data_IF_346097226968
#
_entry.id   IF_346097226968
#
_cell.length_a   1.000
_cell.length_b   1.000
_cell.length_c   1.000
_cell.angle_alpha   90.00
_cell.angle_beta   90.00
_cell.angle_gamma   90.00
#
_symmetry.space_group_name_H-M   'P 1'
#
loop_
_entity.id
_entity.type
_entity.pdbx_description
1 polymer ?
#
# COMPACT_ATOMS: atom_id res chain seq x y z
N UNK A 1 -12.50 12.55 10.35
CA UNK A 1 -13.41 13.37 11.62
C UNK A 1 -14.87 12.88 11.49
N UNK A 2 -15.36 12.66 10.30
CA UNK A 2 -16.93 12.66 9.69
C UNK A 2 -17.33 10.93 10.82
N UNK A 3 -16.91 10.04 11.19
CA UNK A 3 -17.03 8.79 11.50
C UNK A 3 -16.92 8.99 13.42
N UNK A 4 -16.30 9.96 13.72
CA UNK A 4 -16.44 9.83 14.93
C UNK A 4 -17.79 10.02 16.02
N UNK A 5 -18.32 10.56 15.45
CA UNK A 5 -19.58 10.54 16.64
C UNK A 5 -20.49 9.72 16.45
N UNK A 6 -20.58 8.99 15.46
CA UNK A 6 -21.45 8.17 14.83
C UNK A 6 -21.00 6.58 15.42
N UNK A 7 -19.43 6.45 15.39
CA UNK A 7 -18.75 5.42 16.05
C UNK A 7 -18.89 5.31 17.97
N UNK A 8 -19.01 6.46 18.15
CA UNK A 8 -18.95 6.35 19.57
C UNK A 8 -20.16 6.26 19.79
N UNK A 9 -21.21 7.04 19.32
CA UNK A 9 -22.19 6.81 19.75
C UNK A 9 -22.99 5.19 19.41
N UNK A 10 -22.90 4.76 18.07
CA UNK A 10 -23.40 3.62 18.05
C UNK A 10 -22.85 1.96 18.98
N UNK A 11 -21.55 2.49 19.00
CA UNK A 11 -20.64 0.89 19.78
C UNK A 11 -21.70 0.86 21.00
N UNK A 12 -21.84 1.83 22.42
CA UNK A 12 -22.73 1.00 23.34
C UNK A 12 -24.10 0.47 23.24
N UNK A 13 -24.52 0.74 22.17
CA UNK A 13 -25.97 0.42 21.52
C UNK A 13 -25.83 -0.82 21.07
N UNK A 14 -24.80 -1.01 20.45
CA UNK A 14 -24.31 -2.41 19.78
C UNK A 14 -24.32 -4.06 20.52
N UNK A 15 -23.28 -2.95 21.78
CA UNK A 15 -22.58 -3.88 22.88
C UNK A 15 -23.70 -4.52 23.69
N UNK A 16 -24.80 -3.01 24.08
CA UNK A 16 -25.68 -4.04 24.97
C UNK A 16 -26.71 -4.79 24.40
N UNK A 17 -26.93 -5.05 23.19
CA UNK A 17 -27.90 -5.60 22.32
C UNK A 17 -27.02 -7.12 21.90
N UNK A 18 -26.34 -6.81 21.72
CA UNK A 18 -25.49 -8.06 21.01
C UNK A 18 -23.93 -8.37 21.65
N UNK A 19 -23.33 -7.45 22.81
CA UNK A 19 -22.36 -7.52 23.50
C UNK A 19 -21.61 -9.19 23.75
N UNK A 20 -23.18 -9.74 24.40
CA UNK A 20 -22.90 -10.99 24.45
C UNK A 20 -21.94 -12.21 23.69
N UNK A 21 -22.20 -11.91 22.67
CA UNK A 21 -21.33 -12.48 21.60
C UNK A 21 -19.79 -12.03 21.29
N UNK A 22 -19.51 -10.92 21.32
CA UNK A 22 -18.46 -10.28 20.86
C UNK A 22 -17.12 -10.30 21.86
N UNK A 23 -16.53 -11.64 21.78
CA UNK A 23 -15.23 -11.12 22.55
C UNK A 23 -14.28 -10.18 22.29
N UNK A 24 -14.03 -9.66 21.36
CA UNK A 24 -12.87 -8.84 21.27
C UNK A 24 -13.33 -7.49 20.61
N UNK A 25 -12.99 -6.35 20.37
CA UNK A 25 -13.23 -5.34 19.32
C UNK A 25 -11.80 -4.78 18.68
N UNK A 26 -11.46 -4.74 17.43
CA UNK A 26 -10.91 -4.66 16.96
C UNK A 26 -10.86 -3.30 15.79
N UNK A 27 -9.94 -1.93 16.68
CA UNK A 27 -10.31 -0.95 15.96
C UNK A 27 -9.06 -0.62 14.63
N UNK A 28 -9.12 0.18 13.68
CA UNK A 28 -8.44 0.33 13.15
C UNK A 28 -8.74 2.18 12.44
N UNK A 29 -7.21 2.53 13.40
CA UNK A 29 -6.51 3.70 13.71
C UNK A 29 -6.98 4.57 14.78
N UNK A 30 -6.49 5.57 14.95
CA UNK A 30 -6.53 6.68 16.24
C UNK A 30 -8.38 6.82 17.02
N UNK A 31 -8.76 7.16 16.15
CA UNK A 31 -10.63 7.54 16.29
C UNK A 31 -10.99 6.52 16.68
N UNK A 32 -10.97 4.95 16.03
CA UNK A 32 -12.06 3.83 16.36
C UNK A 32 -11.22 3.66 17.84
N UNK A 33 -9.58 3.13 17.59
CA UNK A 33 -9.38 2.87 18.90
C UNK A 33 -9.48 3.80 20.24
N UNK A 34 -9.94 5.15 19.80
CA UNK A 34 -10.19 5.77 21.56
C UNK A 34 -12.01 5.41 21.86
N UNK A 35 -12.84 4.92 20.26
CA UNK A 35 -13.96 4.43 20.94
C UNK A 35 -13.74 3.01 21.60
N UNK A 36 -12.85 2.22 20.47
CA UNK A 36 -13.18 1.19 21.09
C UNK A 36 -12.07 0.95 22.16
N UNK A 37 -11.40 1.46 22.61
CA UNK A 37 -11.09 1.16 24.28
C UNK A 37 -11.58 1.47 25.53
N UNK A 38 -12.09 3.08 25.14
CA UNK A 38 -13.38 3.58 26.36
C UNK A 38 -14.45 2.87 26.23
N UNK A 39 -14.80 2.05 25.45
CA UNK A 39 -16.43 1.22 25.65
C UNK A 39 -16.06 -0.17 26.18
N UNK A 40 -14.84 -0.51 25.31
CA UNK A 40 -14.14 -1.73 25.83
C UNK A 40 -14.04 -2.05 27.41
N UNK A 41 -13.31 -0.82 27.75
CA UNK A 41 -13.17 -1.17 29.36
C UNK A 41 -14.68 -0.95 30.16
N UNK A 42 -15.51 -0.30 29.38
CA UNK A 42 -17.13 -0.20 30.26
C UNK A 42 -17.49 -1.60 29.92
N UNK A 43 -17.46 -2.40 28.73
CA UNK A 43 -18.06 -3.37 28.74
C UNK A 43 -17.56 -4.95 28.94
N UNK A 44 -15.96 -4.52 29.67
CA UNK A 44 -15.37 -5.89 29.80
C UNK A 44 -14.87 -6.55 28.64
N UNK A 45 -14.60 -5.80 27.47
CA UNK A 45 -14.28 -6.55 26.41
C UNK A 45 -12.51 -6.25 26.23
N UNK A 46 -12.36 -7.27 25.42
CA UNK A 46 -10.58 -7.14 24.94
C UNK A 46 -10.28 -6.22 23.77
N UNK A 47 -9.95 -5.38 23.25
CA UNK A 47 -9.11 -4.32 22.67
C UNK A 47 -8.34 -4.78 21.98
N UNK A 48 -8.19 -5.12 20.25
CA UNK A 48 -6.94 -4.57 20.22
C UNK A 48 -7.29 -3.27 18.61
N UNK A 49 -5.94 -2.87 18.96
CA UNK A 49 -5.93 -1.87 17.97
C UNK A 49 -4.51 -1.72 16.44
N UNK A 50 -4.75 -1.24 15.11
CA UNK A 50 -4.42 -1.36 14.21
C UNK A 50 -3.71 0.18 13.79
N UNK A 51 -2.81 0.37 12.99
CA UNK A 51 -2.47 1.70 12.92
C UNK A 51 -2.05 1.01 11.40
N UNK A 52 -2.92 1.72 9.95
CA UNK A 52 -2.52 1.26 8.29
C UNK A 52 -2.14 2.19 7.88
N UNK A 53 -1.05 3.41 8.66
CA UNK A 53 -0.44 4.37 8.01
C UNK A 53 0.55 5.17 9.25
N UNK A 54 1.32 5.92 8.73
CA UNK A 54 2.38 6.66 9.75
C UNK A 54 1.91 7.72 9.78
N UNK A 55 2.34 7.64 11.38
CA UNK A 55 1.37 9.15 11.81
C UNK A 55 2.26 10.03 12.44
N UNK A 56 3.52 10.09 12.53
CA UNK A 56 4.01 10.72 12.93
C UNK A 56 4.24 11.56 13.67
N UNK A 57 4.11 10.73 14.91
CA UNK A 57 3.71 11.19 17.00
C UNK A 57 4.67 12.74 17.30
N UNK A 58 4.26 13.75 17.64
CA UNK A 58 5.08 14.42 17.94
C UNK A 58 5.88 14.11 19.27
N UNK A 59 7.32 14.55 19.64
CA UNK A 59 7.94 14.44 21.20
C UNK A 59 6.92 14.82 22.54
N UNK A 60 6.22 15.75 22.25
CA UNK A 60 5.43 16.01 23.41
C UNK A 60 3.43 16.57 22.64
N UNK A 61 2.74 16.88 23.95
CA UNK A 61 1.68 17.69 23.29
C UNK A 61 0.08 16.81 23.22
N UNK A 62 -1.10 17.10 23.26
CA UNK A 62 -2.31 16.30 23.31
C UNK A 62 -2.23 15.05 22.38
N UNK A 63 -1.75 15.32 21.05
CA UNK A 63 -1.71 14.50 19.89
C UNK A 63 -1.16 13.36 20.87
N UNK A 64 -0.16 13.72 20.81
CA UNK A 64 0.74 12.65 21.60
C UNK A 64 -0.26 11.78 22.54
N UNK A 65 -0.39 12.36 24.00
CA UNK A 65 -1.03 12.41 25.24
C UNK A 65 -2.28 11.25 24.85
N UNK A 66 -3.33 11.66 23.96
CA UNK A 66 -4.37 10.88 23.14
C UNK A 66 -3.86 9.78 22.46
N UNK A 67 -2.39 9.62 21.55
CA UNK A 67 -2.38 8.19 20.98
C UNK A 67 -2.13 7.34 22.40
N UNK A 68 -1.10 7.86 23.14
CA UNK A 68 -0.38 7.32 24.06
C UNK A 68 -1.18 6.21 24.88
N UNK A 69 -2.00 7.29 25.64
CA UNK A 69 -3.72 7.09 26.08
C UNK A 69 -4.19 5.71 25.13
N UNK A 70 -4.59 5.61 24.01
CA UNK A 70 -4.99 4.53 23.54
C UNK A 70 -4.01 3.36 23.61
N UNK A 71 -3.17 3.54 23.29
CA UNK A 71 -2.41 2.31 22.69
C UNK A 71 -1.71 1.51 24.07
N UNK A 72 -1.59 2.69 25.31
CA UNK A 72 -1.68 2.13 26.64
C UNK A 72 -2.85 1.50 26.96
N UNK A 73 -3.80 1.17 26.87
CA UNK A 73 -5.17 1.04 27.30
C UNK A 73 -5.79 0.22 26.21
N UNK A 74 -5.00 -0.04 25.20
CA UNK A 74 -5.20 -1.17 24.29
C UNK A 74 -4.52 -3.12 25.38
N UNK A 75 -5.18 -4.04 24.93
CA UNK A 75 -4.81 -4.86 25.03
C UNK A 75 -3.59 -5.67 24.23
N UNK A 76 -3.51 -5.40 22.98
CA UNK A 76 -2.60 -5.42 21.66
C UNK A 76 -3.04 -4.45 20.55
N UNK A 77 -1.81 -3.95 20.16
CA UNK A 77 -1.42 -2.65 19.78
C UNK A 77 -0.96 -3.54 17.89
N UNK A 78 -0.73 -3.31 17.05
CA UNK A 78 -0.16 -3.58 15.74
C UNK A 78 0.16 -2.25 14.96
N UNK A 79 0.82 -2.53 14.44
CA UNK A 79 1.14 -1.58 13.43
C UNK A 79 1.64 -2.34 11.82
N UNK A 80 0.95 -1.24 10.70
CA UNK A 80 1.31 -2.10 9.02
C UNK A 80 2.90 -2.55 8.87
N UNK A 81 3.72 -1.90 9.41
CA UNK A 81 4.81 -2.15 8.96
C UNK A 81 5.90 -1.65 10.41
N UNK A 82 7.25 -2.33 10.06
CA UNK A 82 8.25 -1.58 11.15
C UNK A 82 8.35 -0.22 11.64
N UNK A 83 7.86 0.85 10.78
CA UNK A 83 8.00 1.67 10.95
C UNK A 83 6.93 2.30 11.90
N UNK A 84 5.49 1.66 11.69
CA UNK A 84 4.59 1.85 12.08
C UNK A 84 4.44 1.27 13.31
N UNK A 85 5.35 0.43 13.97
CA UNK A 85 5.62 -0.75 15.13
C UNK A 85 6.59 0.63 16.03
N UNK A 86 7.48 1.01 15.50
CA UNK A 86 8.62 1.85 15.80
C UNK A 86 7.97 3.27 16.55
N UNK A 87 7.19 4.04 15.80
CA UNK A 87 6.74 5.01 16.34
C UNK A 87 5.53 4.83 17.11
N UNK A 88 4.41 3.67 17.73
CA UNK A 88 3.74 2.87 18.66
C UNK A 88 4.65 3.02 20.06
N UNK A 89 5.75 2.38 20.02
CA UNK A 89 6.83 1.55 20.69
C UNK A 89 7.11 3.31 21.25
N UNK A 90 8.08 4.23 20.50
CA UNK A 90 7.81 5.60 20.72
C UNK A 90 7.17 6.36 21.87
N UNK A 91 5.89 5.63 22.21
CA UNK A 91 4.72 6.32 22.77
C UNK A 91 5.10 5.63 24.06
N UNK A 92 6.07 4.73 24.52
CA UNK A 92 6.22 4.45 25.99
C UNK A 92 4.88 3.14 25.81
N UNK A 93 4.88 2.38 24.70
CA UNK A 93 3.86 1.50 25.04
C UNK A 93 4.89 -0.24 25.07
N UNK A 94 4.68 -1.62 26.04
CA UNK A 94 6.07 -2.43 25.62
C UNK A 94 5.55 -2.70 25.00
N UNK A 95 7.29 -3.47 25.10
CA UNK A 95 6.85 -4.41 23.14
C UNK A 95 6.21 -5.68 22.98
N UNK A 96 5.84 -6.20 23.77
CA UNK A 96 4.89 -7.21 24.31
C UNK A 96 3.74 -6.78 23.50
N UNK A 97 3.16 -6.01 23.75
CA UNK A 97 2.12 -5.31 23.79
C UNK A 97 1.59 -4.95 21.90
N UNK A 98 2.59 -4.83 21.27
CA UNK A 98 3.15 -4.20 19.80
C UNK A 98 3.22 -4.94 18.85
N UNK A 99 2.82 -5.35 18.04
CA UNK A 99 2.89 -6.49 16.93
C UNK A 99 3.35 -5.42 15.43
N UNK A 100 3.78 -6.31 14.25
CA UNK A 100 3.71 -5.71 12.95
C UNK A 100 2.87 -6.53 12.00
N UNK A 101 1.48 -6.31 11.76
CA UNK A 101 1.09 -6.66 10.56
C UNK A 101 1.69 -6.49 9.34
N UNK A 102 1.38 -7.30 8.08
CA UNK A 102 1.45 -6.89 6.91
C UNK A 102 0.81 -6.83 6.43
N UNK A 103 0.13 -6.46 5.08
CA UNK A 103 -0.75 -7.04 4.55
C UNK A 103 -0.76 -8.24 3.44
N UNK A 104 -1.65 -8.77 2.89
CA UNK A 104 -1.47 -10.05 1.79
C UNK A 104 -2.31 -9.81 0.53
N UNK A 105 -2.28 -10.49 -0.14
CA UNK A 105 -2.96 -10.12 -1.66
C UNK A 105 -3.69 -11.27 -1.78
N UNK A 106 -4.73 -12.00 -2.45
CA UNK A 106 -5.26 -13.12 -3.33
C UNK A 106 -4.17 -13.59 -3.72
N UNK A 107 -3.33 -14.35 -3.54
CA UNK A 107 -2.12 -15.04 -4.57
C UNK A 107 -2.85 -16.24 -5.60
N UNK A 108 -4.16 -16.24 -5.72
CA UNK A 108 -4.51 -17.23 -6.23
C UNK A 108 -5.23 -16.24 -7.85
N UNK A 109 -5.94 -14.85 -7.42
CA UNK A 109 -6.17 -13.90 -8.49
C UNK A 109 -5.03 -13.37 -8.77
N UNK A 110 -4.69 -12.93 -8.04
CA UNK A 110 -2.54 -11.98 -8.46
C UNK A 110 -1.90 -13.03 -8.60
N UNK A 111 -2.07 -13.84 -9.46
CA UNK A 111 -0.77 -14.74 -10.53
C UNK A 111 -0.08 -14.36 -11.60
N UNK A 112 1.08 -15.18 -11.50
CA UNK A 112 1.43 -14.66 -13.38
C UNK A 112 0.80 -15.25 -14.26
N UNK A 113 0.61 -14.93 -15.46
CA UNK A 113 0.17 -15.53 -16.51
C UNK A 113 1.15 -14.77 -17.55
N UNK A 114 0.90 -15.81 -18.69
CA UNK A 114 2.35 -15.88 -19.91
C UNK A 114 1.33 -14.16 -20.21
N UNK A 115 2.86 -13.22 -20.31
CA UNK A 115 2.98 -12.02 -20.75
C UNK A 115 2.56 -11.56 -21.60
N UNK A 116 2.50 -12.25 -22.67
CA UNK A 116 2.40 -12.12 -24.44
C UNK A 116 0.94 -12.19 -24.19
N UNK A 117 0.42 -13.45 -23.88
CA UNK A 117 -1.11 -12.67 -24.01
C UNK A 117 -1.86 -12.03 -23.13
N UNK A 118 -1.25 -11.68 -21.61
CA UNK A 118 -1.34 -10.51 -20.93
C UNK A 118 -1.23 -9.32 -22.26
N UNK A 119 -0.51 -9.32 -22.90
CA UNK A 119 -0.24 -7.50 -23.96
C UNK A 119 -1.46 -7.76 -24.50
N UNK A 120 -1.39 -8.93 -25.31
CA UNK A 120 -2.38 -9.16 -26.43
C UNK A 120 -4.16 -9.14 -25.97
N UNK A 121 -4.04 -9.20 -25.10
CA UNK A 121 -5.63 -8.65 -23.83
C UNK A 121 -5.84 -7.52 -23.92
N UNK A 122 -4.61 -6.90 -23.79
CA UNK A 122 -5.15 -5.26 -23.36
C UNK A 122 -4.37 -4.26 -24.32
N UNK A 123 -4.41 -5.02 -25.46
CA UNK A 123 -3.60 -3.99 -26.61
C UNK A 123 -2.07 -3.28 -26.50
N UNK A 124 -1.48 -3.82 -25.33
CA UNK A 124 0.21 -3.78 -25.11
C UNK A 124 1.25 -4.14 -26.37
N UNK A 125 0.46 -5.37 -26.97
CA UNK A 125 1.97 -5.97 -27.95
C UNK A 125 2.61 -4.97 -28.16
N UNK A 126 3.76 -5.80 -28.07
CA UNK A 126 5.23 -4.64 -28.87
C UNK A 126 5.74 -3.63 -28.08
N UNK A 127 5.00 -2.72 -26.68
CA UNK A 127 5.24 -2.07 -26.39
C UNK A 127 6.07 -2.40 -24.76
N UNK A 128 6.80 -1.55 -24.55
CA UNK A 128 7.36 -1.61 -23.20
C UNK A 128 6.51 -0.85 -21.87
N UNK A 129 6.01 -1.09 -21.23
CA UNK A 129 5.18 -0.64 -20.24
C UNK A 129 5.68 -0.07 -18.57
N UNK A 130 5.67 0.84 -18.44
CA UNK A 130 5.50 1.60 -17.23
C UNK A 130 3.94 1.62 -16.70
N UNK A 131 3.58 0.81 -15.77
CA UNK A 131 2.54 0.78 -15.11
C UNK A 131 2.66 1.86 -13.91
N UNK A 132 1.62 2.86 -13.47
CA UNK A 132 1.32 3.32 -12.20
C UNK A 132 -0.37 3.08 -12.30
N UNK A 133 -0.77 2.27 -10.99
CA UNK A 133 -2.24 2.15 -10.40
C UNK A 133 -2.22 2.74 -8.51
N UNK A 134 -3.01 3.60 -8.89
CA UNK A 134 -3.59 4.44 -7.67
C UNK A 134 -4.05 5.66 -7.88
N UNK A 135 -4.76 6.07 -6.42
CA UNK A 135 -5.64 7.52 -6.30
C UNK A 135 -4.49 8.48 -6.95
N UNK A 136 -5.48 9.60 -7.88
CA UNK A 136 -5.03 10.45 -8.87
C UNK A 136 -4.63 11.80 -7.92
N UNK A 137 -3.86 11.87 -6.52
CA UNK A 137 -3.97 12.69 -5.74
C UNK A 137 -1.80 13.40 -6.10
N UNK A 138 -1.73 14.51 -5.76
CA UNK A 138 -0.22 14.69 -5.55
C UNK A 138 0.39 13.71 -4.94
N UNK A 139 0.19 13.61 -3.55
CA UNK A 139 1.50 12.73 -2.61
C UNK A 139 1.67 11.22 -3.55
N UNK A 140 0.95 10.85 -4.40
CA UNK A 140 0.89 9.64 -5.10
C UNK A 140 2.52 10.47 -6.63
N UNK A 141 3.29 11.33 -6.59
CA UNK A 141 3.89 10.94 -7.11
C UNK A 141 3.85 11.45 -8.85
N UNK A 142 2.43 11.69 -9.04
CA UNK A 142 1.83 11.42 -10.55
C UNK A 142 2.16 12.75 -11.44
N UNK A 143 2.63 13.97 -10.78
CA UNK A 143 3.15 15.12 -11.32
C UNK A 143 4.89 14.55 -11.38
N UNK A 144 5.51 14.10 -10.99
CA UNK A 144 7.02 13.72 -10.69
C UNK A 144 7.07 12.84 -12.34
N UNK A 145 6.33 12.11 -11.99
CA UNK A 145 5.87 10.97 -13.23
C UNK A 145 5.96 11.81 -14.55
N UNK A 146 4.62 12.19 -14.71
CA UNK A 146 4.53 12.80 -15.52
C UNK A 146 5.57 13.58 -16.22
N UNK A 147 6.61 14.43 -15.36
CA UNK A 147 7.50 15.07 -15.72
C UNK A 147 8.67 14.56 -16.13
N UNK A 148 9.08 12.84 -15.66
CA UNK A 148 9.61 12.42 -16.43
C UNK A 148 9.11 11.69 -17.74
N UNK A 149 8.24 11.45 -17.97
CA UNK A 149 7.73 10.68 -18.94
C UNK A 149 8.22 12.06 -20.31
N UNK A 150 8.19 13.26 -19.90
CA UNK A 150 8.42 14.49 -21.02
C UNK A 150 9.99 14.32 -21.42
N UNK A 151 10.64 13.41 -20.33
CA UNK A 151 12.45 13.37 -20.93
C UNK A 151 12.25 12.02 -21.23
N UNK A 152 11.46 11.03 -21.04
CA UNK A 152 11.76 10.00 -21.35
C UNK A 152 11.95 9.73 -23.10
N UNK A 153 12.71 8.79 -23.75
CA UNK A 153 12.70 7.97 -24.14
C UNK A 153 10.97 7.57 -25.49
N UNK A 154 10.66 8.07 -26.23
CA UNK A 154 8.76 7.96 -26.61
C UNK A 154 8.30 6.27 -26.77
N UNK A 155 9.79 5.31 -27.03
CA UNK A 155 9.26 4.04 -27.25
C UNK A 155 8.80 3.25 -25.51
N UNK A 156 8.88 4.03 -24.65
CA UNK A 156 8.73 3.49 -23.34
C UNK A 156 7.28 4.01 -23.25
N UNK A 157 6.29 3.32 -22.80
CA UNK A 157 4.98 3.79 -22.66
C UNK A 157 4.59 4.11 -21.12
N UNK A 158 4.03 4.58 -20.74
CA UNK A 158 3.30 4.95 -18.96
C UNK A 158 2.06 4.69 -19.29
N UNK A 159 1.50 3.36 -18.49
CA UNK A 159 -0.22 3.81 -18.27
C UNK A 159 -0.14 4.18 -16.74
N UNK A 160 -1.21 4.56 -17.04
CA UNK A 160 -2.29 5.04 -15.55
C UNK A 160 -3.15 5.00 -15.55
N UNK A 161 -3.55 4.06 -14.14
CA UNK A 161 -4.83 3.76 -13.43
C UNK A 161 -5.28 4.24 -12.30
N UNK A 162 -6.45 4.80 -12.11
CA UNK A 162 -7.47 5.25 -11.21
C UNK A 162 -7.68 6.30 -11.31
N UNK A 163 -8.38 6.88 -10.20
CA UNK A 163 -9.41 8.06 -10.26
C UNK A 163 -8.74 8.95 -8.77
N UNK A 164 -9.27 10.20 -9.29
CA UNK A 164 -8.76 11.37 -8.06
C UNK A 164 -8.47 12.90 -8.96
N UNK A 165 -8.12 14.29 -8.10
CA UNK A 165 -8.20 14.96 -8.41
C UNK A 165 -7.08 15.68 -9.72
N UNK A 166 -6.46 14.93 -9.86
CA UNK A 166 -5.47 14.55 -11.04
C UNK A 166 -6.23 14.39 -12.43
N UNK A 167 -7.13 13.64 -12.54
CA UNK A 167 -7.80 12.67 -13.56
C UNK A 167 -7.64 13.57 -15.09
N UNK A 168 -8.05 14.20 -14.78
CA UNK A 168 -7.93 15.92 -16.20
C UNK A 168 -6.55 15.62 -16.72
N UNK A 169 -5.73 16.32 -15.87
CA UNK A 169 -4.65 16.61 -16.34
C UNK A 169 -3.92 15.35 -16.73
N UNK A 170 -4.07 13.97 -16.36
CA UNK A 170 -3.40 13.04 -16.75
C UNK A 170 -4.02 13.02 -18.29
N UNK A 171 -4.73 12.83 -18.51
CA UNK A 171 -6.15 12.85 -19.94
C UNK A 171 -5.38 13.94 -21.01
N UNK A 172 -5.11 15.51 -20.68
CA UNK A 172 -4.54 16.30 -20.75
C UNK A 172 -3.00 15.69 -21.58
N UNK A 173 -2.53 14.79 -20.45
CA UNK A 173 -1.04 14.69 -20.80
C UNK A 173 -0.67 13.41 -21.68
N UNK A 174 -1.77 12.36 -21.62
CA UNK A 174 -1.93 11.45 -22.97
C UNK A 174 -2.75 12.00 -24.18
N UNK A 175 -2.86 12.97 -24.30
CA UNK A 175 -3.84 13.49 -25.54
C UNK A 175 -2.59 14.34 -26.15
N UNK A 176 -1.48 14.84 -24.99
CA UNK A 176 -0.44 15.52 -25.56
C UNK A 176 0.70 14.63 -25.90
N UNK A 177 0.75 13.19 -25.19
CA UNK A 177 2.06 12.65 -25.70
C UNK A 177 1.48 11.44 -25.72
N UNK A 178 1.79 10.61 -27.03
CA UNK A 178 0.92 9.37 -27.46
C UNK A 178 1.86 7.76 -26.89
N UNK A 179 2.46 8.32 -26.39
CA UNK A 179 3.42 7.14 -25.44
C UNK A 179 2.82 7.16 -23.61
N UNK A 180 1.83 8.26 -23.47
CA UNK A 180 1.32 8.38 -22.21
C UNK A 180 -0.19 7.72 -22.23
N UNK A 181 -0.46 6.19 -21.85
CA UNK A 181 -2.17 6.02 -21.35
C UNK A 181 -3.03 6.56 -19.83
N UNK A 182 -4.10 7.41 -20.18
CA UNK A 182 -4.53 7.39 -19.42
C UNK A 182 -6.05 6.01 -19.48
N UNK A 183 -6.20 5.05 -18.30
CA UNK A 183 -6.45 3.55 -18.47
C UNK A 183 -8.19 3.94 -17.54
N UNK A 184 -8.33 5.30 -16.92
CA UNK A 184 -9.41 5.41 -15.85
C UNK A 184 -9.26 4.42 -14.59
N UNK A 185 -10.66 4.48 -13.72
CA UNK A 185 -10.43 3.24 -13.20
C UNK A 185 -10.70 1.69 -13.56
N UNK A 186 -9.71 0.99 -12.88
CA UNK A 186 -9.80 -0.73 -13.73
C UNK A 186 -10.66 -0.83 -12.62
N UNK A 187 -11.69 -2.70 -12.32
CA UNK A 187 -11.74 -3.26 -11.30
C UNK A 187 -11.01 -4.29 -10.68
N UNK A 188 -10.98 -4.17 -9.91
CA UNK A 188 -10.14 -5.46 -8.95
C UNK A 188 -9.89 -6.19 -9.83
N UNK A 189 -10.96 -7.38 -10.34
CA UNK A 189 -10.84 -8.37 -11.34
C UNK A 189 -9.89 -8.45 -11.86
N UNK A 190 -9.78 -7.53 -12.84
CA UNK A 190 -9.08 -7.17 -14.05
C UNK A 190 -7.74 -6.73 -13.73
N UNK A 191 -7.36 -5.89 -12.72
CA UNK A 191 -6.13 -5.99 -12.70
C UNK A 191 -5.02 -6.90 -12.79
N UNK A 192 -5.08 -8.10 -12.70
CA UNK A 192 -4.06 -9.28 -12.72
C UNK A 192 -3.69 -9.03 -14.52
N UNK A 193 -4.37 -8.81 -15.06
CA UNK A 193 -4.09 -8.24 -16.49
C UNK A 193 -3.05 -7.52 -16.66
N UNK A 194 -3.42 -5.97 -16.50
CA UNK A 194 -2.56 -5.04 -16.34
C UNK A 194 -1.14 -5.46 -16.08
N UNK A 195 -1.05 -5.82 -14.60
CA UNK A 195 0.22 -6.10 -13.80
C UNK A 195 1.53 -7.12 -15.11
N UNK A 196 0.12 -8.32 -14.93
CA UNK A 196 0.98 -9.19 -16.14
C UNK A 196 1.56 -8.98 -17.73
N UNK A 197 1.02 -7.81 -17.90
CA UNK A 197 1.36 -7.43 -19.35
C UNK A 197 2.43 -6.76 -18.93
N UNK A 198 2.13 -5.32 -17.62
CA UNK A 198 3.22 -4.66 -17.61
C UNK A 198 4.90 -4.83 -17.34
N UNK A 199 5.33 -4.14 -18.39
CA UNK A 199 7.20 -4.36 -18.04
C UNK A 199 7.94 -4.34 -16.46
N UNK A 200 7.08 -3.18 -16.07
CA UNK A 200 7.29 -2.55 -14.36
C UNK A 200 6.36 -1.65 -13.76
N UNK A 201 5.98 -1.96 -12.70
CA UNK A 201 5.21 -1.23 -11.75
C UNK A 201 6.02 -0.06 -11.56
N UNK A 202 5.57 1.38 -11.50
CA UNK A 202 5.94 2.56 -10.56
C UNK A 202 5.18 3.23 -9.32
N UNK A 203 5.99 3.15 -8.27
CA UNK A 203 5.49 3.71 -7.07
C UNK A 203 6.22 4.80 -6.93
N UNK A 204 5.70 6.22 -7.38
CA UNK A 204 6.85 6.95 -7.10
C UNK A 204 5.76 8.21 -5.89
N UNK A 205 5.66 7.47 -5.17
CA UNK A 205 4.66 8.39 -3.48
C UNK A 205 5.89 9.18 -3.18
N UNK A 206 5.76 10.75 -2.88
CA UNK A 206 6.35 11.80 -2.75
C UNK A 206 6.44 12.02 -1.10
N UNK A 207 5.24 11.61 -0.58
CA UNK A 207 5.00 11.22 0.71
C UNK A 207 4.90 9.84 1.43
N UNK A 208 4.93 9.48 2.67
CA UNK A 208 5.15 8.40 3.37
C UNK A 208 4.12 7.61 3.07
N UNK A 209 4.20 6.39 2.10
CA UNK A 209 3.34 5.30 2.15
C UNK A 209 3.25 4.11 2.77
N UNK A 210 1.56 4.09 3.49
CA UNK A 210 1.97 2.77 4.24
C UNK A 210 2.16 1.55 4.37
N UNK A 211 1.98 1.02 2.69
CA UNK A 211 2.84 -0.52 2.40
C UNK A 211 2.54 -0.74 0.92
N UNK A 212 2.07 0.05 0.46
CA UNK A 212 1.59 0.09 -0.91
C UNK A 212 0.94 -1.46 -1.29
N UNK A 213 -0.35 -1.51 -1.15
CA UNK A 213 -0.72 -2.77 -2.13
C UNK A 213 -0.10 -3.62 -3.33
N UNK A 214 -0.15 -2.41 -3.90
CA UNK A 214 0.08 -2.26 -5.53
C UNK A 214 1.07 -3.07 -5.74
N UNK A 215 2.10 -3.13 -4.87
CA UNK A 215 3.50 -3.55 -4.87
C UNK A 215 3.16 -5.16 -4.59
N UNK A 216 2.66 -5.44 -3.92
CA UNK A 216 2.30 -7.02 -3.46
C UNK A 216 1.22 -7.60 -4.19
N UNK A 217 0.65 -6.54 -5.17
CA UNK A 217 -0.33 -7.22 -6.48
C UNK A 217 0.55 -7.40 -7.37
N UNK A 218 1.16 -6.54 -8.00
CA UNK A 218 2.95 -6.67 -9.07
C UNK A 218 3.52 -7.96 -8.71
N UNK A 219 4.12 -7.62 -7.51
CA UNK A 219 5.17 -8.75 -7.51
C UNK A 219 4.58 -10.29 -7.33
N UNK A 220 2.87 -10.50 -6.65
CA UNK A 220 2.91 -12.02 -6.67
C UNK A 220 2.33 -11.90 -8.63
N UNK A 221 1.82 -10.99 -9.23
CA UNK A 221 1.62 -11.61 -10.64
C UNK A 221 3.30 -11.43 -11.50
N UNK A 222 4.28 -10.86 -10.56
CA UNK A 222 5.38 -11.45 -11.35
C UNK A 222 6.13 -10.40 -11.97
N UNK A 223 5.43 -8.87 -11.78
CA UNK A 223 5.88 -7.77 -12.27
C UNK A 223 6.86 -7.18 -11.19
N UNK A 224 8.15 -6.74 -11.54
CA UNK A 224 9.25 -5.75 -11.01
C UNK A 224 8.66 -4.52 -10.93
N UNK A 225 9.09 -4.14 -9.75
CA UNK A 225 8.78 -2.52 -9.36
C UNK A 225 10.00 -1.70 -9.18
N UNK A 226 9.34 -0.41 -9.66
CA UNK A 226 10.42 0.66 -8.98
C UNK A 226 9.59 1.46 -7.77
N UNK A 227 10.07 1.17 -6.67
CA UNK A 227 9.51 1.82 -5.11
C UNK A 227 10.19 3.64 -4.87
N UNK A 228 8.97 4.21 -4.40
CA UNK A 228 9.69 5.68 -3.73
C UNK A 228 11.11 4.70 -2.22
N UNK A 229 12.14 5.61 -2.20
CA UNK A 229 12.61 4.97 -0.92
C UNK A 229 12.18 5.80 -0.08
N UNK A 230 11.15 5.89 0.68
CA UNK A 230 10.13 6.43 1.62
C UNK A 230 9.13 6.10 2.52
N UNK A 231 8.88 5.81 3.42
CA UNK A 231 7.66 5.34 4.17
C UNK A 231 7.92 4.22 4.20
N UNK A 232 6.88 3.39 4.26
CA UNK A 232 7.13 1.71 4.09
C UNK A 232 7.39 0.84 3.06
N UNK A 233 7.50 1.81 1.80
CA UNK A 233 7.86 1.36 0.83
C UNK A 233 9.07 0.46 0.40
N UNK A 234 10.69 0.67 1.31
CA UNK A 234 11.54 -0.39 1.54
C UNK A 234 11.00 -1.72 1.86
N UNK A 235 10.30 -2.24 3.15
CA UNK A 235 9.53 -2.98 3.95
C UNK A 235 8.80 -3.71 2.99
N UNK A 236 8.02 -3.34 1.73
CA UNK A 236 7.18 -3.88 0.84
C UNK A 236 8.24 -4.53 -0.33
N UNK A 237 9.78 -4.38 -0.54
CA UNK A 237 10.29 -5.11 -1.97
C UNK A 237 11.73 -4.54 -1.40
N UNK A 238 13.19 -5.17 -2.19
CA UNK A 238 13.95 -5.18 -1.67
C UNK A 238 14.20 -5.02 -3.17
N UNK A 239 15.80 -4.64 -3.04
CA UNK A 239 16.69 -4.73 -4.85
C UNK A 239 16.46 -6.26 -5.62
N UNK A 240 16.14 -7.14 -5.19
CA UNK A 240 16.40 -8.47 -5.79
C UNK A 240 14.70 -8.41 -6.34
N UNK A 241 14.00 -7.76 -6.49
CA UNK A 241 12.60 -7.83 -7.07
C UNK A 241 11.88 -6.09 -7.81
N UNK A 242 13.28 -5.78 -7.57
CA UNK A 242 13.04 -3.91 -7.60
C UNK A 242 14.25 -3.16 -7.70
N UNK A 243 13.86 -1.43 -7.91
CA UNK A 243 14.39 -0.47 -7.28
C UNK A 243 13.65 0.90 -6.36
N UNK A 244 14.39 0.74 -5.32
CA UNK A 244 14.44 1.66 -4.80
C UNK A 244 15.24 3.40 -4.65
N UNK A 245 14.37 4.08 -5.30
CA UNK A 245 15.29 5.41 -5.39
C UNK A 245 14.28 6.43 -5.02
N UNK A 246 15.25 7.91 -4.82
CA UNK A 246 14.70 9.36 -4.65
C UNK A 246 13.66 9.58 -5.49
N UNK A 247 12.43 10.12 -5.78
CA UNK A 247 11.45 10.36 -6.67
C UNK A 247 11.79 11.91 -7.06
N UNK A 248 12.51 12.22 -8.04
CA UNK A 248 12.54 13.26 -8.96
C UNK A 248 12.49 13.18 -10.95
N UNK A 249 11.69 13.52 -11.29
CA UNK A 249 11.63 13.63 -12.90
C UNK A 249 12.96 12.45 -12.97
N UNK A 250 14.28 13.54 -13.01
CA UNK A 250 15.42 12.46 -13.81
C UNK A 250 15.43 11.19 -13.24
N UNK A 251 15.52 11.25 -11.57
CA UNK A 251 15.62 9.84 -11.48
C UNK A 251 14.53 8.27 -11.63
N UNK A 252 13.68 8.98 -12.03
CA UNK A 252 12.44 8.16 -12.54
C UNK A 252 12.95 7.99 -13.93
N UNK A 253 13.48 8.89 -14.90
CA UNK A 253 13.53 8.77 -16.13
C UNK A 253 14.81 7.81 -16.14
N UNK A 254 16.08 8.40 -15.88
CA UNK A 254 17.66 7.70 -15.59
C UNK A 254 16.89 5.55 -15.23
N UNK A 255 16.32 5.55 -14.30
CA UNK A 255 15.81 4.61 -13.80
C UNK A 255 15.24 3.28 -14.60
N UNK A 256 14.65 3.80 -15.56
CA UNK A 256 13.28 3.20 -16.30
C UNK A 256 13.87 2.75 -17.74
N UNK A 257 14.90 4.07 -18.09
CA UNK A 257 15.44 3.73 -19.13
C UNK A 257 16.76 3.00 -19.28
N UNK A 258 17.46 2.51 -18.01
CA UNK A 258 18.24 2.43 -17.80
C UNK A 258 17.72 0.42 -17.89
N UNK A 259 16.57 0.09 -17.09
CA UNK A 259 15.97 -1.15 -17.21
C UNK A 259 15.37 -1.53 -18.12
N UNK A 260 15.16 -0.30 -19.49
CA UNK A 260 14.46 -0.89 -20.58
C UNK A 260 15.59 -0.88 -21.87
N UNK A 261 16.90 -0.48 -21.50
CA UNK A 261 18.19 -0.96 -22.25
C UNK A 261 18.50 -1.84 -21.68
N UNK A 262 18.48 -2.72 -20.60
CA UNK A 262 19.20 -3.79 -19.75
C UNK A 262 17.67 -4.88 -19.29
N UNK A 263 17.46 -5.60 -20.51
CA UNK A 263 16.35 -6.97 -20.45
C UNK A 263 16.44 -7.80 -19.35
N UNK A 264 17.66 -8.20 -19.41
CA UNK A 264 18.08 -9.37 -18.34
C UNK A 264 18.31 -9.12 -17.13
N UNK A 265 18.50 -7.85 -16.77
CA UNK A 265 17.94 -7.34 -15.19
C UNK A 265 17.05 -7.62 -14.84
N UNK A 266 16.03 -7.15 -15.85
CA UNK A 266 14.38 -6.99 -15.61
C UNK A 266 13.81 -8.16 -15.44
N UNK A 267 14.51 -9.18 -16.52
CA UNK A 267 14.01 -10.67 -16.31
C UNK A 267 14.66 -11.39 -14.93
N UNK A 268 15.96 -10.98 -14.28
CA UNK A 268 16.11 -11.72 -13.43
C UNK A 268 15.28 -11.15 -11.86
N UNK A 269 14.88 -9.88 -12.55
CA UNK A 269 13.90 -9.16 -10.88
C UNK A 269 12.19 -9.88 -11.09
N UNK A 270 12.17 -9.98 -12.20
CA UNK A 270 10.77 -10.55 -12.66
C UNK A 270 10.66 -12.12 -12.47
N UNK A 271 11.97 -13.00 -12.45
CA UNK A 271 11.98 -14.64 -11.70
C UNK A 271 11.78 -14.88 -10.52
N UNK A 272 12.31 -13.81 -9.68
CA UNK A 272 11.92 -13.07 -8.07
C UNK A 272 11.22 -12.69 -7.82
N UNK A 273 10.09 -11.70 -8.00
CA UNK A 273 9.29 -11.40 -7.89
C UNK A 273 8.08 -11.98 -7.11
N UNK A 274 7.68 -13.03 -7.88
CA UNK A 274 6.71 -14.15 -7.19
C UNK A 274 6.94 -14.91 -6.18
N UNK A 275 8.19 -15.53 -6.21
CA UNK A 275 9.14 -16.09 -4.88
C UNK A 275 9.03 -15.20 -4.06
N UNK A 276 9.39 -13.75 -3.96
CA UNK A 276 9.38 -13.08 -3.34
C UNK A 276 8.28 -12.16 -2.49
N UNK A 277 6.49 -12.59 -3.46
CA UNK A 277 5.69 -12.30 -2.56
C UNK A 277 5.06 -13.77 -2.01
N UNK A 278 5.33 -14.80 -2.51
CA UNK A 278 4.85 -15.87 -2.29
C UNK A 278 5.18 -15.98 -0.39
N UNK A 279 6.34 -15.55 -0.67
CA UNK A 279 7.36 -16.20 1.19
C UNK A 279 6.64 -14.92 1.85
N UNK A 280 6.40 -13.69 1.76
CA UNK A 280 5.99 -12.39 2.23
C UNK A 280 4.49 -11.66 2.52
N UNK A 281 3.49 -12.18 1.35
CA UNK A 281 2.30 -11.42 1.21
C UNK A 281 0.93 -12.90 1.03
N UNK A 282 1.26 -13.65 1.58
CA UNK A 282 0.63 -14.89 1.57
C UNK A 282 -0.82 -14.74 3.01
N UNK A 283 -1.64 -15.22 3.09
CA UNK A 283 -2.74 -14.95 3.82
C UNK A 283 -2.35 -15.33 5.28
N UNK A 284 -0.95 -15.78 5.43
CA UNK A 284 -0.55 -16.42 6.91
C UNK A 284 -0.19 -14.78 7.78
N UNK A 285 -0.16 -13.75 6.69
CA UNK A 285 -0.10 -12.59 7.42
C UNK A 285 -1.66 -11.92 8.37
N UNK A 286 -2.08 -12.87 8.25
CA UNK A 286 -3.53 -13.07 8.87
C UNK A 286 -3.58 -13.20 9.85
N UNK A 287 -2.49 -14.47 10.48
CA UNK A 287 -2.20 -15.16 11.48
C UNK A 287 -1.92 -14.14 12.38
N UNK A 288 -1.27 -13.08 12.53
CA UNK A 288 -0.85 -11.72 13.79
C UNK A 288 -2.07 -11.43 14.14
N UNK A 289 -3.38 -11.17 12.99
CA UNK A 289 -4.44 -10.63 13.80
C UNK A 289 -5.51 -11.26 14.12
N UNK A 290 -5.30 -12.55 13.90
CA UNK A 290 -6.21 -13.68 14.56
C UNK A 290 -5.32 -14.10 16.14
N UNK A 291 -4.62 -14.25 16.11
CA UNK A 291 -3.38 -14.34 17.31
C UNK A 291 -3.90 -13.32 18.39
N UNK A 292 -3.81 -12.08 18.11
CA UNK A 292 -4.25 -10.98 18.69
C UNK A 292 -5.60 -10.77 19.49
N UNK A 293 -6.60 -11.71 18.86
CA UNK A 293 -7.64 -11.48 19.39
C UNK A 293 -7.83 -12.74 20.71
N UNK A 294 -6.86 -13.97 20.54
CA UNK A 294 -6.96 -15.09 21.36
C UNK A 294 -5.85 -15.20 22.60
N UNK A 295 -4.73 -14.06 22.01
CA UNK A 295 -3.54 -14.25 23.22
C UNK A 295 -3.94 -12.93 24.07
#
# INVERSE_FOLDING_TARGET
LYLAPGLFLATPTFLLFKGSRIGVIHAQGLIAGFAGVFWGKIFGKKVVVSTHSIYHFPKAGFYRSFASWIFRNADFSMGLSKQARAEILSLGIPKEKVGVFTYWVDQKLFAPMDKKKAKEKIGWEGKFVVLFIGRLIKVKGIRELLSAAKIMDKKITIAIAGDGPLAKKIEQASEERENIFFLGKIPNQELPFYYNAADLLIVPSTHEEGFGRVILEALSCGTPVIGARRGAIPEAMDETVGRLIQITPKNIAKIIENLYQHPEVLTGLAENARRYAEKRFSEKNADLIIKSYYG
#
